data_IF_198302810637
#
_entry.id   IF_198302810637
#
_cell.length_a   1.000
_cell.length_b   1.000
_cell.length_c   1.000
_cell.angle_alpha   90.00
_cell.angle_beta   90.00
_cell.angle_gamma   90.00
#
_symmetry.space_group_name_H-M   'P 1'
#
loop_
_entity.id
_entity.type
_entity.pdbx_description
1 polymer ?
#
# COMPACT_ATOMS: atom_id res chain seq x y z
N UNK A 1 -17.49 10.78 -4.41
CA UNK A 1 -16.34 10.52 -4.88
C UNK A 1 -16.87 10.57 -6.40
N UNK A 2 -17.73 9.60 -7.09
CA UNK A 2 -18.80 9.12 -8.33
C UNK A 2 -18.35 10.51 -9.39
N UNK A 3 -18.84 11.71 -9.22
CA UNK A 3 -18.84 12.85 -9.63
C UNK A 3 -17.42 13.03 -9.85
N UNK A 4 -16.13 13.38 -8.96
CA UNK A 4 -15.50 13.94 -9.43
C UNK A 4 -14.08 12.41 -9.70
N UNK A 5 -14.91 11.78 -10.27
CA UNK A 5 -14.02 10.30 -10.50
C UNK A 5 -12.86 11.02 -11.69
N UNK A 6 -13.50 11.74 -12.51
CA UNK A 6 -12.57 12.21 -13.90
C UNK A 6 -11.36 13.20 -13.58
N UNK A 7 -11.78 13.87 -12.26
CA UNK A 7 -10.72 14.76 -11.80
C UNK A 7 -9.78 13.81 -11.20
N UNK A 8 -9.78 13.23 -10.05
CA UNK A 8 -9.17 12.39 -9.84
C UNK A 8 -8.40 11.85 -10.56
N UNK A 9 -8.88 10.83 -11.46
CA UNK A 9 -8.03 10.12 -12.62
C UNK A 9 -6.60 10.93 -13.33
N UNK A 10 -7.50 12.09 -13.66
CA UNK A 10 -6.77 13.47 -14.21
C UNK A 10 -5.42 13.80 -13.42
N UNK A 11 -5.70 13.94 -12.25
CA UNK A 11 -4.42 13.85 -11.06
C UNK A 11 -3.43 13.01 -11.00
N UNK A 12 -4.16 11.36 -11.18
CA UNK A 12 -2.85 10.24 -11.45
C UNK A 12 -2.28 9.97 -12.78
N UNK A 13 -3.11 10.35 -13.75
CA UNK A 13 -2.22 11.04 -15.39
C UNK A 13 -1.61 12.08 -15.34
N UNK A 14 -1.35 13.14 -14.47
CA UNK A 14 -0.35 14.36 -14.19
C UNK A 14 0.63 13.51 -13.44
N UNK A 15 -0.13 12.80 -12.36
CA UNK A 15 1.21 12.23 -11.72
C UNK A 15 2.57 11.28 -12.31
N UNK A 16 1.68 10.38 -13.04
CA UNK A 16 2.46 9.05 -14.00
C UNK A 16 3.15 9.85 -14.88
N UNK A 17 2.68 10.82 -15.25
CA UNK A 17 3.50 12.33 -16.55
C UNK A 17 5.08 12.69 -15.71
N UNK A 18 4.46 13.14 -14.30
CA UNK A 18 5.21 13.77 -14.00
C UNK A 18 6.49 12.69 -13.50
N UNK A 19 6.58 11.13 -12.97
CA UNK A 19 7.06 10.25 -12.58
C UNK A 19 7.96 10.13 -13.59
N UNK A 20 7.51 10.03 -15.02
CA UNK A 20 8.18 9.26 -16.00
C UNK A 20 9.30 10.33 -16.54
N UNK A 21 8.96 11.96 -16.76
CA UNK A 21 9.51 12.46 -17.16
C UNK A 21 10.76 13.29 -16.50
N UNK A 22 10.05 13.80 -15.03
CA UNK A 22 10.89 14.54 -14.20
C UNK A 22 12.34 14.07 -13.52
N UNK A 23 12.42 13.13 -13.61
CA UNK A 23 13.80 12.61 -13.35
C UNK A 23 14.49 12.48 -14.00
N UNK A 24 14.16 12.50 -15.03
CA UNK A 24 14.95 12.88 -16.63
C UNK A 24 15.50 13.91 -16.89
N UNK A 25 15.14 14.96 -16.18
CA UNK A 25 15.78 16.91 -16.03
C UNK A 25 15.87 17.12 -15.03
N UNK A 26 15.02 16.97 -13.95
CA UNK A 26 15.70 17.13 -12.63
C UNK A 26 16.72 16.12 -12.39
N UNK A 27 17.77 16.84 -11.48
CA UNK A 27 18.87 15.86 -10.88
C UNK A 27 19.59 17.09 -9.49
N UNK A 28 18.51 18.16 -9.35
CA UNK A 28 18.98 19.29 -8.56
C UNK A 28 18.65 18.89 -6.89
N UNK A 29 19.41 19.29 -6.12
CA UNK A 29 18.77 18.79 -4.86
C UNK A 29 18.25 19.98 -3.84
N UNK A 30 17.07 20.40 -3.54
CA UNK A 30 16.61 21.90 -2.80
C UNK A 30 16.68 21.75 -1.51
N UNK A 31 17.77 22.70 -1.00
CA UNK A 31 18.06 22.55 0.44
C UNK A 31 16.91 22.61 1.22
N UNK A 32 15.86 22.98 1.10
CA UNK A 32 14.58 23.25 1.93
C UNK A 32 13.60 21.67 1.70
N UNK A 33 14.03 21.12 0.89
CA UNK A 33 12.84 20.05 1.04
C UNK A 33 13.06 18.57 2.42
N UNK A 34 13.94 18.58 2.93
CA UNK A 34 14.25 17.98 4.37
C UNK A 34 13.22 18.34 5.10
N UNK A 35 13.13 19.95 5.34
CA UNK A 35 11.80 19.79 6.37
C UNK A 35 10.71 19.82 5.88
N UNK A 36 10.14 20.01 4.20
CA UNK A 36 8.87 19.65 4.31
C UNK A 36 8.71 18.25 4.13
N UNK A 37 9.71 17.16 3.74
CA UNK A 37 9.26 15.81 3.62
C UNK A 37 9.22 15.49 5.46
N UNK A 38 10.12 16.12 6.18
CA UNK A 38 9.67 15.45 7.48
C UNK A 38 8.27 15.85 8.07
N UNK A 39 7.68 17.39 7.87
CA UNK A 39 6.54 17.59 8.08
C UNK A 39 4.96 16.73 7.05
N UNK A 40 5.49 16.35 6.10
CA UNK A 40 5.01 15.44 5.20
C UNK A 40 4.46 14.30 5.62
N UNK A 41 5.30 13.41 6.04
CA UNK A 41 5.62 12.38 6.88
C UNK A 41 5.13 12.35 8.35
N UNK A 42 5.36 13.53 8.79
CA UNK A 42 4.29 13.68 10.33
C UNK A 42 2.80 13.94 10.26
N UNK A 43 2.81 14.79 9.44
CA UNK A 43 1.15 15.00 8.92
C UNK A 43 0.87 13.67 8.49
N UNK A 44 1.30 12.62 7.57
CA UNK A 44 0.43 11.41 6.71
C UNK A 44 0.42 10.45 8.24
N UNK A 45 1.21 9.88 9.13
CA UNK A 45 1.72 9.73 10.77
C UNK A 45 0.23 10.15 11.17
N UNK A 46 0.02 11.49 11.80
CA UNK A 46 -1.00 11.94 12.66
C UNK A 46 -2.35 11.45 11.61
N UNK A 47 -2.35 11.79 10.66
CA UNK A 47 -3.89 11.62 9.44
C UNK A 47 -4.00 9.98 9.53
N UNK A 48 -3.07 8.92 9.58
CA UNK A 48 -3.51 7.35 9.54
C UNK A 48 -3.90 6.79 11.32
N UNK A 49 -2.93 7.74 12.18
CA UNK A 49 -3.73 7.28 13.64
C UNK A 49 -4.75 7.89 13.80
N UNK A 50 -5.09 9.19 13.74
CA UNK A 50 -6.58 9.67 13.92
C UNK A 50 -7.64 8.77 13.23
N UNK A 51 -7.60 8.20 11.81
CA UNK A 51 -8.33 7.99 11.19
C UNK A 51 -8.77 6.25 11.34
N UNK A 52 -7.40 5.64 11.74
CA UNK A 52 -7.53 4.08 12.93
C UNK A 52 -7.87 4.17 14.05
N UNK A 53 -7.90 5.29 14.79
CA UNK A 53 -8.97 5.30 16.00
C UNK A 53 -10.00 5.82 15.62
N UNK A 54 -10.54 6.25 14.89
CA UNK A 54 -11.87 6.75 14.11
C UNK A 54 -12.70 5.39 13.39
N UNK A 55 -12.02 4.43 12.65
CA UNK A 55 -12.43 3.15 12.32
C UNK A 55 -12.41 2.41 13.38
N UNK A 56 -11.57 2.03 14.34
CA UNK A 56 -11.43 0.68 15.40
C UNK A 56 -12.49 0.64 15.97
N UNK A 57 -13.43 1.31 16.38
CA UNK A 57 -14.63 0.87 17.27
C UNK A 57 -15.45 0.12 16.11
N UNK A 58 -15.86 0.35 15.09
CA UNK A 58 -17.13 0.29 14.32
C UNK A 58 -16.01 -1.34 13.96
N UNK A 59 -14.84 -1.39 13.54
CA UNK A 59 -14.03 -2.66 13.35
C UNK A 59 -14.22 -3.55 14.55
N UNK A 60 -14.06 -3.04 15.71
CA UNK A 60 -14.18 -4.07 16.58
C UNK A 60 -15.64 -4.69 17.11
N UNK A 61 -16.77 -3.33 17.15
CA UNK A 61 -18.10 -3.94 17.26
C UNK A 61 -18.47 -4.90 16.20
N UNK A 62 -18.19 -4.55 14.89
CA UNK A 62 -18.12 -5.89 14.09
C UNK A 62 -17.68 -7.39 13.79
N UNK A 63 -16.50 -7.07 14.68
CA UNK A 63 -15.70 -8.11 14.61
C UNK A 63 -16.25 -9.13 16.14
N UNK A 64 -16.76 -8.68 16.86
CA UNK A 64 -17.55 -9.13 18.39
C UNK A 64 -18.80 -9.60 18.07
N UNK A 65 -19.34 -8.75 16.74
CA UNK A 65 -21.10 -9.79 16.55
C UNK A 65 -20.59 -11.39 15.54
N UNK A 66 -19.15 -10.72 15.08
CA UNK A 66 -19.17 -12.35 14.65
C UNK A 66 -18.30 -11.94 13.33
N UNK A 67 -17.31 -13.11 12.61
CA UNK A 67 -16.50 -12.83 11.60
C UNK A 67 -17.48 -12.81 10.27
N UNK A 68 -18.45 -13.05 9.84
CA UNK A 68 -19.46 -13.00 9.16
C UNK A 68 -19.84 -11.50 8.52
N UNK A 69 -20.36 -10.85 10.37
CA UNK A 69 -20.68 -9.79 10.09
C UNK A 69 -19.54 -8.23 9.56
N UNK A 70 -18.00 -8.75 10.17
CA UNK A 70 -17.19 -8.68 9.91
C UNK A 70 -16.82 -7.75 8.61
N UNK A 71 -16.67 -8.88 7.94
CA UNK A 71 -16.52 -9.26 6.63
C UNK A 71 -17.58 -8.83 5.25
N UNK A 72 -18.99 -9.20 5.74
CA UNK A 72 -20.22 -9.17 4.77
C UNK A 72 -21.16 -8.14 4.72
N UNK A 73 -21.24 -7.66 5.94
CA UNK A 73 -22.21 -6.80 6.73
C UNK A 73 -21.84 -5.20 6.67
N UNK A 74 -21.93 -4.07 6.19
CA UNK A 74 -21.73 -3.10 6.01
C UNK A 74 -22.49 -2.20 7.69
N UNK A 75 -23.27 -2.59 8.25
CA UNK A 75 -23.65 -2.22 9.72
C UNK A 75 -23.65 -0.69 9.56
N UNK A 76 -22.69 -0.64 10.71
CA UNK A 76 -22.75 0.84 11.47
C UNK A 76 -21.22 1.60 10.23
N UNK A 77 -20.63 0.87 9.66
CA UNK A 77 -19.72 1.69 8.58
C UNK A 77 -19.94 2.89 8.22
N UNK A 78 -20.86 2.86 6.89
CA UNK A 78 -21.56 4.19 6.30
C UNK A 78 -22.10 4.88 6.97
N UNK A 79 -23.49 4.28 8.21
CA UNK A 79 -24.27 4.99 8.40
C UNK A 79 -23.51 5.93 9.90
N UNK A 80 -22.85 5.57 10.30
CA UNK A 80 -22.31 6.34 11.67
C UNK A 80 -21.29 7.19 11.02
N UNK A 81 -21.72 8.83 11.26
CA UNK A 81 -20.87 9.92 10.51
C UNK A 81 -19.49 9.66 10.81
N UNK A 82 -19.06 9.07 12.19
CA UNK A 82 -17.56 9.36 12.18
C UNK A 82 -16.85 8.08 11.51
N UNK A 83 -17.20 7.07 11.43
CA UNK A 83 -16.83 5.48 10.54
C UNK A 83 -16.57 5.96 8.67
N UNK A 84 -18.33 6.27 8.46
CA UNK A 84 -18.23 6.57 7.33
C UNK A 84 -17.53 8.02 6.40
N UNK A 85 -17.41 9.10 7.30
CA UNK A 85 -16.18 10.15 6.96
C UNK A 85 -14.56 9.40 7.13
N UNK A 86 -14.24 8.89 8.38
CA UNK A 86 -12.96 7.94 8.12
C UNK A 86 -12.74 7.12 7.27
N UNK A 87 -13.58 6.22 6.48
CA UNK A 87 -13.65 5.31 5.31
C UNK A 87 -13.20 6.44 4.32
N UNK A 88 -14.27 7.42 3.78
CA UNK A 88 -14.11 8.64 2.73
C UNK A 88 -12.55 8.74 2.54
N UNK A 89 -12.34 9.61 4.11
CA UNK A 89 -10.67 10.01 3.90
C UNK A 89 -10.12 8.97 3.74
N UNK A 90 -9.77 7.95 4.02
CA UNK A 90 -9.02 7.21 4.01
C UNK A 90 -8.74 6.60 1.96
N UNK A 91 -9.55 6.76 1.11
CA UNK A 91 -9.54 6.53 -0.09
C UNK A 91 -9.29 7.68 -0.28
N UNK A 92 -9.67 9.02 -0.04
CA UNK A 92 -8.54 10.01 -0.51
C UNK A 92 -7.50 10.12 -0.47
N UNK A 93 -7.23 9.51 1.32
CA UNK A 93 -5.84 9.58 0.97
C UNK A 93 -5.04 9.12 0.36
N UNK A 94 -5.42 7.89 -0.14
CA UNK A 94 -4.14 7.35 -1.69
C UNK A 94 -3.85 7.84 -2.56
N UNK A 95 -4.82 9.27 -3.14
CA UNK A 95 -4.42 10.29 -4.18
C UNK A 95 -3.22 11.36 -3.29
N UNK A 96 -3.97 11.90 -2.28
CA UNK A 96 -2.70 12.71 -1.52
C UNK A 96 -1.17 12.32 -1.30
N UNK A 97 -1.25 10.99 -0.87
CA UNK A 97 -0.25 10.06 -0.83
C UNK A 97 0.70 9.98 -2.02
N UNK A 98 0.26 10.43 -3.29
CA UNK A 98 0.80 10.49 -4.53
C UNK A 98 2.35 11.42 -4.32
N UNK A 99 2.25 12.10 -3.95
CA UNK A 99 2.95 13.15 -2.93
C UNK A 99 4.47 13.08 -2.88
N UNK A 100 4.52 11.27 -1.91
CA UNK A 100 5.28 10.71 -1.64
C UNK A 100 6.49 10.97 -3.01
N UNK A 101 6.05 9.92 -3.10
CA UNK A 101 6.88 9.80 -5.04
C UNK A 101 7.86 11.03 -5.65
N UNK A 102 6.78 12.31 -5.94
CA UNK A 102 6.89 13.71 -6.04
C UNK A 102 8.03 14.43 -4.80
N UNK A 103 7.88 14.53 -3.81
CA UNK A 103 9.03 14.93 -3.28
C UNK A 103 10.37 14.11 -3.21
N UNK A 104 9.87 12.57 -3.38
CA UNK A 104 11.35 11.94 -3.42
C UNK A 104 12.05 12.34 -4.77
N UNK A 105 11.47 12.00 -5.59
CA UNK A 105 12.34 12.99 -6.79
C UNK A 105 12.37 14.34 -6.98
N UNK A 106 12.18 15.75 -6.40
CA UNK A 106 12.47 16.58 -5.85
C UNK A 106 13.82 16.41 -5.09
N UNK A 107 13.63 15.61 -4.55
CA UNK A 107 14.92 15.41 -2.94
C UNK A 107 15.84 14.69 -3.74
N UNK A 108 15.99 14.71 -5.44
CA UNK A 108 17.11 13.98 -5.94
C UNK A 108 17.25 12.51 -5.85
N UNK A 109 15.85 11.61 -4.99
CA UNK A 109 16.03 10.01 -5.00
C UNK A 109 16.17 9.84 -6.21
N UNK A 110 16.60 8.69 -6.04
CA UNK A 110 15.66 7.30 -7.37
C UNK A 110 14.53 7.25 -6.91
N UNK A 111 13.94 6.68 -7.59
CA UNK A 111 12.12 5.88 -7.15
C UNK A 111 12.16 4.29 -7.68
N UNK A 112 11.46 3.59 -6.51
CA UNK A 112 11.53 2.39 -6.57
C UNK A 112 9.92 2.40 -7.67
N UNK A 113 10.73 1.43 -8.86
CA UNK A 113 9.45 1.04 -9.82
C UNK A 113 8.17 0.86 -8.76
N UNK A 114 8.37 -0.55 -7.97
CA UNK A 114 7.33 -1.35 -7.52
C UNK A 114 6.98 -0.20 -6.63
N UNK A 115 7.44 0.83 -6.03
CA UNK A 115 6.61 1.66 -5.26
C UNK A 115 5.84 2.64 -6.03
N UNK A 116 6.17 3.21 -7.23
CA UNK A 116 5.73 4.11 -8.37
C UNK A 116 4.03 3.41 -9.17
N UNK A 117 4.24 2.12 -8.90
CA UNK A 117 3.49 1.27 -9.26
C UNK A 117 2.28 0.81 -9.09
N UNK A 118 2.83 0.21 -7.48
CA UNK A 118 1.55 0.29 -6.26
C UNK A 118 1.01 1.30 -6.22
N UNK A 119 1.15 2.79 -6.21
CA UNK A 119 0.67 4.02 -5.80
C UNK A 119 -0.04 4.37 -6.73
N UNK A 120 -0.05 4.13 -8.29
CA UNK A 120 -0.84 4.44 -9.51
C UNK A 120 -1.85 3.35 -9.21
N UNK A 121 -1.63 1.85 -9.18
CA UNK A 121 -2.82 0.67 -9.44
C UNK A 121 -3.83 0.72 -8.24
N UNK A 122 -3.01 1.37 -6.93
CA UNK A 122 -3.70 1.59 -5.36
C UNK A 122 -4.65 2.20 -5.54
N UNK A 123 -4.37 3.72 -6.26
CA UNK A 123 -4.83 4.85 -5.75
C UNK A 123 -6.41 5.04 -7.22
N UNK A 124 -5.81 4.75 -8.09
CA UNK A 124 -6.85 4.17 -9.25
C UNK A 124 -8.31 3.15 -8.54
N UNK A 125 -7.36 1.81 -8.25
CA UNK A 125 -8.40 0.96 -7.33
C UNK A 125 -9.48 1.39 -6.46
N UNK A 126 -9.05 2.43 -5.52
CA UNK A 126 -9.50 3.12 -4.43
C UNK A 126 -10.85 3.74 -5.21
N UNK A 127 -10.06 4.88 -5.88
CA UNK A 127 -11.56 5.58 -6.42
C UNK A 127 -12.53 4.66 -7.51
N UNK A 128 -12.32 3.45 -7.84
CA UNK A 128 -13.22 2.76 -8.64
C UNK A 128 -14.20 1.78 -7.76
N UNK A 129 -13.76 1.52 -6.32
CA UNK A 129 -14.20 0.23 -5.72
C UNK A 129 -14.77 1.27 -4.17
N UNK A 130 -14.64 2.73 -4.38
CA UNK A 130 -15.37 3.15 -3.19
C UNK A 130 -16.98 2.83 -3.03
N UNK A 131 -17.67 2.59 -4.12
CA UNK A 131 -19.17 2.29 -4.04
C UNK A 131 -19.49 0.83 -3.87
N UNK A 132 -18.65 -0.09 -4.36
CA UNK A 132 -18.98 -1.02 -4.10
C UNK A 132 -18.16 -2.36 -3.53
N UNK A 133 -16.87 -1.62 -2.22
CA UNK A 133 -15.74 -2.14 -1.69
C UNK A 133 -16.38 -3.04 -0.35
N UNK A 134 -18.09 -2.79 0.08
CA UNK A 134 -19.03 -2.66 1.06
C UNK A 134 -17.95 -3.27 2.30
N UNK A 135 -18.37 -3.85 3.21
CA UNK A 135 -17.52 -4.04 4.22
C UNK A 135 -16.36 -4.66 4.53
N UNK A 136 -15.96 -5.24 3.41
CA UNK A 136 -14.36 -5.50 3.42
C UNK A 136 -13.72 -4.32 3.28
N UNK A 137 -13.81 -3.21 3.31
CA UNK A 137 -13.38 -1.82 3.41
C UNK A 137 -12.65 -1.76 4.62
N UNK A 138 -13.32 -2.30 5.87
CA UNK A 138 -12.76 -1.94 7.01
C UNK A 138 -11.92 -2.70 7.06
N UNK A 139 -11.20 -4.17 7.31
CA UNK A 139 -10.12 -4.63 7.15
C UNK A 139 -9.24 -4.26 6.46
N UNK A 140 -9.72 -3.41 5.17
CA UNK A 140 -8.29 -2.72 4.41
C UNK A 140 -8.21 -1.34 5.03
N UNK A 141 -8.83 -1.29 5.35
CA UNK A 141 -8.35 0.44 5.93
C UNK A 141 -7.78 -0.18 7.04
N UNK A 142 -8.40 -0.61 8.13
CA UNK A 142 -7.74 -1.21 9.54
C UNK A 142 -6.75 -1.57 9.35
N UNK A 143 -6.15 -2.22 8.61
CA UNK A 143 -4.91 -2.96 8.34
C UNK A 143 -4.09 -2.05 7.71
N UNK A 144 -4.40 -1.58 6.48
CA UNK A 144 -3.54 -0.07 5.98
C UNK A 144 -3.10 1.19 7.01
N UNK A 145 -4.12 1.35 7.51
CA UNK A 145 -3.74 2.56 8.67
C UNK A 145 -3.18 1.99 9.76
N UNK A 146 -2.84 0.93 10.41
CA UNK A 146 -1.98 0.65 11.26
C UNK A 146 -0.51 0.50 10.60
N UNK A 147 -0.34 -0.28 9.37
CA UNK A 147 0.57 -0.59 8.97
C UNK A 147 1.68 1.28 8.10
N UNK A 148 0.29 1.85 7.72
CA UNK A 148 1.24 3.12 7.18
C UNK A 148 1.01 4.10 8.49
N UNK A 149 0.86 4.11 9.75
CA UNK A 149 0.61 4.95 11.01
C UNK A 149 2.11 4.73 11.28
N UNK A 150 2.87 3.07 11.52
CA UNK A 150 4.51 2.45 11.45
C UNK A 150 5.17 3.37 10.81
N UNK A 151 4.55 2.83 9.25
CA UNK A 151 5.73 3.41 8.05
C UNK A 151 5.92 5.33 8.64
N UNK A 152 4.95 5.46 8.40
CA UNK A 152 5.55 7.55 8.73
C UNK A 152 5.86 7.56 9.62
N UNK A 153 5.34 7.12 11.13
CA UNK A 153 5.78 7.81 12.55
C UNK A 153 7.66 7.09 12.42
N UNK A 154 7.86 6.16 11.86
CA UNK A 154 9.62 6.18 11.63
C UNK A 154 10.09 6.76 10.93
N UNK A 155 9.53 7.16 9.19
CA UNK A 155 9.48 8.64 8.29
C UNK A 155 10.15 9.08 8.93
N UNK A 156 8.87 10.27 9.33
CA UNK A 156 9.25 11.27 10.40
C UNK A 156 10.63 11.50 11.68
N UNK A 157 10.47 10.22 12.06
CA UNK A 157 11.78 10.23 13.16
C UNK A 157 12.76 10.02 12.56
N UNK A 158 12.72 9.52 11.39
CA UNK A 158 14.28 9.20 10.43
C UNK A 158 14.54 10.50 10.09
N UNK A 159 13.38 11.59 9.97
CA UNK A 159 13.76 12.78 9.13
C UNK A 159 15.02 13.77 10.63
N UNK A 160 14.76 12.73 11.63
CA UNK A 160 15.19 13.86 12.90
C UNK A 160 16.82 13.42 12.97
N UNK A 161 16.81 12.21 12.71
CA UNK A 161 18.38 11.43 13.41
C UNK A 161 19.13 11.50 12.26
N UNK A 162 20.20 11.11 12.71
CA UNK A 162 21.65 11.35 11.59
C UNK A 162 21.81 10.07 11.23
N UNK A 163 21.74 8.95 11.95
CA UNK A 163 21.98 7.62 11.75
C UNK A 163 21.07 6.65 11.41
N UNK A 164 20.48 5.96 10.38
CA UNK A 164 19.38 5.09 10.39
C UNK A 164 19.75 3.61 11.09
N UNK A 165 18.29 3.48 11.76
CA UNK A 165 18.25 1.99 12.46
C UNK A 165 17.54 0.86 11.73
N UNK A 166 18.77 0.33 11.09
CA UNK A 166 18.27 -1.26 9.93
C UNK A 166 16.96 -2.02 10.54
N UNK A 167 17.34 -2.46 11.63
CA UNK A 167 16.76 -3.23 12.75
C UNK A 167 14.80 -2.56 12.41
N UNK A 168 14.78 -1.68 13.13
CA UNK A 168 13.41 -0.86 12.61
C UNK A 168 12.71 -0.80 11.02
N UNK A 169 13.64 -0.56 10.45
CA UNK A 169 13.07 -0.68 8.96
C UNK A 169 12.18 -2.17 8.53
N UNK A 170 13.38 -3.27 9.25
CA UNK A 170 13.37 -4.51 8.92
C UNK A 170 11.82 -4.59 9.48
N UNK A 171 11.52 -4.63 10.62
CA UNK A 171 10.10 -4.57 11.68
C UNK A 171 9.18 -4.05 10.87
N UNK A 172 9.17 -2.82 10.41
CA UNK A 172 8.37 -1.73 9.33
C UNK A 172 7.68 -2.55 8.44
N UNK A 173 8.76 -3.07 7.80
CA UNK A 173 8.46 -3.53 6.04
C UNK A 173 7.98 -5.03 6.34
N UNK A 174 7.89 -5.44 7.30
CA UNK A 174 7.14 -7.21 7.89
C UNK A 174 5.78 -6.57 8.39
N UNK A 175 5.72 -5.43 9.15
CA UNK A 175 4.09 -5.00 9.44
C UNK A 175 3.63 -4.55 7.77
N UNK A 176 3.95 -4.06 7.27
CA UNK A 176 3.70 -3.72 6.03
C UNK A 176 3.34 -4.45 4.97
N UNK A 177 3.96 -5.58 5.03
CA UNK A 177 4.11 -7.25 4.03
C UNK A 177 2.82 -7.95 4.72
N UNK A 178 2.34 -7.83 6.30
CA UNK A 178 1.44 -8.68 6.91
C UNK A 178 0.27 -7.87 6.35
N UNK A 179 -0.06 -6.64 5.81
CA UNK A 179 -1.62 -6.33 5.91
C UNK A 179 -1.90 -7.19 4.52
N UNK A 180 -1.18 -7.74 3.51
CA UNK A 180 -1.58 -8.35 2.30
C UNK A 180 -2.31 -9.41 2.74
N UNK A 181 -1.73 -10.71 3.29
CA UNK A 181 -2.30 -12.30 3.90
C UNK A 181 -3.59 -11.93 4.39
N UNK A 182 -3.85 -11.06 5.51
CA UNK A 182 -4.51 -10.51 6.25
C UNK A 182 -5.80 -10.17 5.27
N UNK A 183 -5.99 -9.41 4.55
CA UNK A 183 -6.78 -8.37 3.84
C UNK A 183 -7.20 -10.03 2.73
N UNK A 184 -6.28 -10.92 2.48
CA UNK A 184 -6.15 -12.00 1.12
C UNK A 184 -7.37 -13.13 2.15
N UNK A 185 -6.74 -13.46 3.13
CA UNK A 185 -7.92 -14.47 4.07
C UNK A 185 -9.17 -13.93 4.11
N UNK A 186 -9.23 -12.32 3.84
CA UNK A 186 -10.82 -12.33 3.98
C UNK A 186 -11.33 -11.86 3.23
N UNK A 187 -10.73 -11.70 2.16
CA UNK A 187 -11.42 -11.85 0.61
C UNK A 187 -12.07 -13.56 0.28
N UNK A 188 -10.99 -14.55 0.72
CA UNK A 188 -10.99 -15.80 0.93
C UNK A 188 -12.33 -16.37 1.45
N UNK A 189 -12.54 -15.69 2.22
CA UNK A 189 -13.85 -15.96 3.57
C UNK A 189 -14.75 -15.25 3.12
N UNK A 190 -14.64 -14.30 1.97
CA UNK A 190 -15.49 -13.85 1.41
C UNK A 190 -16.36 -14.88 0.26
N UNK A 191 -15.31 -14.82 -0.03
CA UNK A 191 -16.14 -16.16 -1.38
C UNK A 191 -16.19 -17.50 -0.69
N UNK A 192 -15.55 -18.07 0.07
CA UNK A 192 -16.52 -19.37 1.24
C UNK A 192 -17.88 -18.96 1.51
N UNK A 193 -18.22 -17.53 1.65
CA UNK A 193 -19.68 -17.28 2.42
C UNK A 193 -20.51 -17.37 1.32
N UNK A 194 -20.08 -16.37 0.12
CA UNK A 194 -20.69 -16.63 -1.56
C UNK A 194 -21.26 -17.55 -1.24
N UNK A 195 -20.22 -18.84 -1.80
CA UNK A 195 -20.40 -20.21 -2.55
C UNK A 195 -21.27 -21.15 -1.61
N UNK A 196 -21.37 -20.71 -0.23
CA UNK A 196 -22.25 -20.99 0.75
C UNK A 196 -24.00 -20.33 0.93
N UNK A 197 -23.75 -19.49 -0.24
CA UNK A 197 -25.20 -19.00 -0.48
C UNK A 197 -25.64 -18.07 0.47
N UNK A 198 -24.92 -16.94 1.66
CA UNK A 198 -25.35 -16.21 2.26
C UNK A 198 -25.14 -14.68 1.80
N UNK A 199 -25.98 -13.64 2.24
CA UNK A 199 -26.26 -12.75 2.01
C UNK A 199 -24.94 -11.47 2.57
N UNK A 200 -24.21 -11.49 1.12
CA UNK A 200 -22.61 -10.24 1.67
C UNK A 200 -23.22 -9.21 0.69
N UNK A 201 -23.34 -7.98 1.58
CA UNK A 201 -23.06 -6.74 1.03
C UNK A 201 -21.78 -6.45 0.58
N UNK A 202 -21.10 -6.79 1.00
CA UNK A 202 -19.71 -6.70 -0.08
C UNK A 202 -19.47 -7.04 -1.60
N UNK A 203 -18.98 -6.11 -2.36
CA UNK A 203 -19.27 -6.75 -3.82
C UNK A 203 -18.14 -7.40 -4.37
N UNK A 204 -17.81 -9.02 -4.27
CA UNK A 204 -16.93 -9.40 -4.39
C UNK A 204 -16.34 -9.90 -6.06
N UNK A 205 -14.94 -9.22 -5.98
CA UNK A 205 -14.93 -9.69 -7.59
C UNK A 205 -13.33 -10.06 -7.51
N UNK A 206 -13.55 -11.42 -8.30
CA UNK A 206 -11.81 -12.27 -8.46
C UNK A 206 -10.88 -11.48 -8.83
N UNK A 207 -10.66 -10.25 -9.38
CA UNK A 207 -9.56 -9.82 -9.68
C UNK A 207 -9.24 -9.17 -8.30
N UNK A 208 -10.07 -8.73 -7.14
CA UNK A 208 -8.98 -8.51 -5.79
C UNK A 208 -8.31 -9.13 -5.40
N UNK A 209 -8.57 -10.39 -5.51
CA UNK A 209 -7.79 -11.58 -5.17
C UNK A 209 -6.66 -11.56 -5.82
N UNK A 210 -6.78 -11.29 -7.22
CA UNK A 210 -5.48 -11.52 -8.04
C UNK A 210 -4.63 -10.55 -7.53
N UNK A 211 -5.15 -8.83 -7.38
CA UNK A 211 -4.42 -7.90 -7.14
C UNK A 211 -3.72 -7.64 -5.93
N UNK A 212 -4.36 -8.23 -4.97
CA UNK A 212 -4.03 -8.86 -3.64
C UNK A 212 -2.55 -9.85 -3.47
N UNK A 213 -3.16 -10.82 -4.23
CA UNK A 213 -1.89 -12.04 -4.38
C UNK A 213 -0.92 -11.29 -4.97
N UNK A 214 -0.33 -10.59 -6.30
CA UNK A 214 0.18 -10.18 -6.78
C UNK A 214 1.05 -9.08 -5.95
N UNK A 215 0.58 -7.96 -5.35
CA UNK A 215 0.86 -7.31 -4.15
C UNK A 215 1.78 -7.91 -3.16
N UNK A 216 1.21 -8.96 -2.76
CA UNK A 216 2.17 -9.65 -1.26
C UNK A 216 3.45 -10.67 -1.98
N UNK A 217 3.04 -10.86 -3.65
CA UNK A 217 4.33 -11.37 -3.73
C UNK A 217 5.33 -10.81 -4.11
N UNK A 218 5.17 -9.59 -5.03
CA UNK A 218 6.33 -8.22 -5.17
C UNK A 218 6.75 -7.61 -3.98
N UNK A 219 6.09 -7.61 -2.89
CA UNK A 219 6.59 -7.56 -1.54
C UNK A 219 7.57 -8.04 -1.27
N UNK A 220 6.92 -9.13 -0.97
CA UNK A 220 7.62 -10.94 -0.65
C UNK A 220 9.27 -10.45 -0.91
N UNK A 221 9.09 -10.95 -2.96
CA UNK A 221 10.79 -10.64 -3.14
C UNK A 221 11.26 -9.76 -2.82
N UNK A 222 10.89 -8.19 -2.99
CA UNK A 222 11.50 -7.21 -2.19
C UNK A 222 11.92 -7.62 -0.56
N UNK A 223 11.42 -7.75 0.14
CA UNK A 223 11.66 -7.95 1.58
C UNK A 223 12.78 -9.00 1.15
N UNK A 224 13.18 -10.21 0.97
CA UNK A 224 13.65 -11.17 0.80
C UNK A 224 14.83 -10.46 0.09
N UNK A 225 14.81 -10.05 -0.76
CA UNK A 225 15.80 -9.24 -1.45
C UNK A 225 17.01 -8.62 -0.85
N UNK A 226 16.04 -7.53 0.19
CA UNK A 226 16.66 -6.38 1.07
C UNK A 226 16.97 -7.49 2.10
N UNK A 227 16.54 -7.71 2.69
CA UNK A 227 16.80 -8.48 4.34
C UNK A 227 17.39 -9.85 4.28
N UNK A 228 17.11 -10.60 3.17
CA UNK A 228 17.51 -11.85 3.17
C UNK A 228 19.15 -12.25 2.88
N UNK A 229 19.51 -11.56 2.47
CA UNK A 229 21.29 -11.08 2.27
C UNK A 229 22.06 -11.16 3.32
N UNK A 230 21.51 -10.62 4.67
CA UNK A 230 22.29 -11.05 5.89
C UNK A 230 22.15 -11.99 6.85
N UNK A 231 21.28 -12.98 6.06
CA UNK A 231 20.97 -14.26 6.61
C UNK A 231 21.28 -15.41 5.60
N UNK A 232 20.84 -15.48 4.48
CA UNK A 232 21.48 -16.44 3.11
C UNK A 232 22.37 -16.70 2.53
N UNK A 233 23.57 -16.79 2.95
CA UNK A 233 24.48 -18.15 2.40
C UNK A 233 24.43 -19.14 2.28
N UNK A 234 23.66 -19.93 2.91
CA UNK A 234 23.36 -21.41 3.37
C UNK A 234 22.31 -22.24 2.91
N UNK A 235 20.63 -21.58 2.58
CA UNK A 235 19.64 -22.56 2.46
C UNK A 235 18.78 -22.00 1.16
N UNK A 236 19.36 -21.42 0.10
CA UNK A 236 18.35 -21.32 -1.20
C UNK A 236 19.19 -22.26 -1.93
N UNK A 237 19.67 -23.46 -2.03
CA UNK A 237 20.67 -24.15 -3.57
C UNK A 237 19.81 -25.14 -3.61
N UNK A 238 18.23 -24.91 -3.40
CA UNK A 238 17.06 -26.04 -4.21
C UNK A 238 16.27 -25.23 -4.90
N UNK A 239 15.83 -26.56 -6.08
CA UNK A 239 14.46 -26.16 -6.83
C UNK A 239 14.11 -25.25 -7.43
N UNK A 240 14.82 -24.98 -8.64
CA UNK A 240 14.57 -24.17 -9.82
C UNK A 240 13.67 -24.95 -10.64
N UNK A 241 12.54 -25.44 -10.19
CA UNK A 241 11.98 -25.90 -11.64
C UNK A 241 10.09 -26.04 -11.64
N UNK A 242 9.75 -25.43 -10.46
CA UNK A 242 8.24 -24.68 -10.37
C UNK A 242 8.32 -23.54 -11.23
N UNK A 243 8.84 -22.50 -11.66
CA UNK A 243 8.36 -21.28 -11.62
C UNK A 243 8.39 -20.97 -13.09
N UNK A 244 8.56 -22.04 -14.52
CA UNK A 244 8.90 -22.15 -15.76
C UNK A 244 7.27 -21.00 -16.43
N UNK A 245 6.36 -21.91 -15.66
CA UNK A 245 4.69 -21.78 -16.18
C UNK A 245 3.54 -20.60 -16.03
N UNK A 246 4.65 -19.90 -14.97
CA UNK A 246 4.18 -18.34 -14.06
C UNK A 246 4.85 -16.80 -15.51
N UNK A 247 5.49 -17.30 -16.60
CA UNK A 247 6.61 -15.95 -17.16
C UNK A 247 5.01 -15.80 -18.41
N UNK A 248 4.51 -16.04 -18.67
CA UNK A 248 3.42 -16.20 -20.11
C UNK A 248 2.17 -14.74 -19.14
N UNK A 249 1.42 -14.71 -18.17
CA UNK A 249 0.94 -14.13 -17.79
C UNK A 249 1.84 -12.74 -17.40
N UNK A 250 3.04 -12.35 -16.82
CA UNK A 250 4.04 -11.22 -16.57
C UNK A 250 3.94 -11.21 -17.95
N UNK A 251 4.36 -11.36 -18.94
CA UNK A 251 4.48 -10.75 -20.69
C UNK A 251 3.45 -9.77 -21.02
N UNK A 252 1.98 -10.02 -20.30
CA UNK A 252 1.46 -8.74 -20.74
C UNK A 252 1.66 -7.47 -20.26
N UNK A 253 2.46 -7.65 -19.23
CA UNK A 253 2.87 -6.32 -18.33
C UNK A 253 4.52 -6.11 -19.39
N UNK A 254 4.64 -5.03 -19.82
CA UNK A 254 6.10 -4.70 -20.45
C UNK A 254 6.88 -4.29 -19.36
N UNK A 255 7.42 -4.49 -18.77
CA UNK A 255 8.49 -4.43 -17.52
C UNK A 255 9.47 -5.48 -17.70
N UNK A 256 10.71 -4.74 -18.22
CA UNK A 256 11.90 -5.56 -17.85
C UNK A 256 12.35 -5.72 -16.41
N UNK A 257 11.43 -6.99 -15.71
CA UNK A 257 12.12 -6.74 -14.27
C UNK A 257 13.05 -8.08 -14.24
N UNK A 258 13.75 -8.08 -15.29
CA UNK A 258 14.22 -9.38 -15.36
C UNK A 258 16.19 -8.34 -15.16
N UNK A 259 16.55 -7.09 -15.41
CA UNK A 259 17.60 -6.97 -15.48
C UNK A 259 18.08 -5.35 -14.79
N UNK A 260 17.25 -4.99 -13.61
CA UNK A 260 17.44 -4.24 -12.63
C UNK A 260 18.23 -4.76 -11.67
N UNK A 261 19.77 -4.70 -11.93
CA UNK A 261 20.84 -5.29 -11.20
C UNK A 261 21.25 -3.62 -10.65
N UNK A 262 20.65 -2.77 -10.49
CA UNK A 262 20.70 -0.86 -10.22
C UNK A 262 20.33 -0.52 -9.44
N UNK A 263 20.16 -0.95 -8.04
CA UNK A 263 19.73 -0.39 -6.85
C UNK A 263 20.56 -0.62 -5.74
N UNK A 264 21.73 -0.60 -5.62
CA UNK A 264 22.91 -0.62 -4.82
C UNK A 264 22.94 1.22 -4.16
N UNK A 265 23.83 1.19 -3.10
CA UNK A 265 23.75 3.05 -2.75
C UNK A 265 22.91 4.02 -2.59
N UNK A 266 21.61 3.14 -1.77
CA UNK A 266 20.84 4.28 -1.52
C UNK A 266 20.99 5.05 -0.39
N UNK A 267 22.28 5.26 0.29
CA UNK A 267 21.98 5.84 1.71
C UNK A 267 23.55 5.88 2.42
N UNK A 268 24.61 5.66 1.77
CA UNK A 268 25.90 5.93 2.04
C UNK A 268 26.81 7.24 1.95
N UNK A 269 26.10 8.25 0.78
CA UNK A 269 26.82 9.89 0.93
C UNK A 269 25.89 10.31 1.23
N UNK A 270 25.61 10.31 2.84
CA UNK A 270 25.13 11.26 3.86
C UNK A 270 26.13 11.44 5.26
#
# INVERSE_FOLDING_TARGET
MRQYRHIFMLLIIVYALFVINVPRIWKGRSRGLATIIFYWNAFNALANIVLFLSLLPDFLSSFHEGFYSSLCLNAGLYKNKRSGKAIFTFHISKVWELLDTVFMILDGRKTNSLHVTHHIIISTSMIYSYQHIGAMARWIAITNLAAHAALYSYLAAQSCVLKRRTCSARVISGIQMAQFPICLFGLIKIRQFLNARKKCETNYNGLSILIYSSFFILFTRFYINKYGKDCTSRVFKSDSKGLANFSSILRLWNVNLINERWGWLWYEDL
#
